data_IF_828972931277
#
_entry.id   IF_828972931277
#
_cell.length_a   1.000
_cell.length_b   1.000
_cell.length_c   1.000
_cell.angle_alpha   90.00
_cell.angle_beta   90.00
_cell.angle_gamma   90.00
#
_symmetry.space_group_name_H-M   'P 1'
#
loop_
_entity.id
_entity.type
_entity.pdbx_description
1 polymer ?
#
# COMPACT_ATOMS: atom_id res chain seq x y z
N UNK A 1 -1.76 -2.59 20.50
CA UNK A 1 -0.17 -2.29 20.62
C UNK A 1 0.25 -2.32 22.17
N UNK A 2 1.05 -3.63 22.85
CA UNK A 2 1.80 -3.76 23.92
C UNK A 2 3.38 -3.58 23.38
N UNK A 3 3.77 -3.83 22.21
CA UNK A 3 5.68 -4.16 22.15
C UNK A 3 6.14 -2.70 22.95
N UNK A 4 7.15 -3.33 23.60
CA UNK A 4 8.27 -2.35 23.79
C UNK A 4 8.14 -1.25 24.87
N UNK A 5 6.87 -1.41 25.38
CA UNK A 5 6.78 -0.33 26.22
C UNK A 5 6.07 1.14 25.95
N UNK A 6 6.03 1.34 24.84
CA UNK A 6 5.65 2.86 24.61
C UNK A 6 3.95 2.96 25.44
N UNK A 7 3.67 4.12 25.68
CA UNK A 7 2.03 4.50 25.87
C UNK A 7 1.17 4.33 24.15
N UNK A 8 0.12 3.28 24.18
CA UNK A 8 0.03 3.20 22.79
C UNK A 8 -1.32 4.41 22.12
N UNK A 9 -1.91 5.30 23.81
CA UNK A 9 -2.53 5.67 23.74
C UNK A 9 -2.60 7.30 22.95
N UNK A 10 -1.51 7.83 22.31
CA UNK A 10 -1.13 9.25 21.51
C UNK A 10 -1.41 8.34 19.70
N UNK A 11 -1.18 6.95 19.62
CA UNK A 11 -1.29 6.46 18.43
C UNK A 11 -2.59 5.72 18.08
N UNK A 12 -3.07 4.97 18.82
CA UNK A 12 -4.36 4.31 19.25
C UNK A 12 -5.60 5.11 19.71
N UNK A 13 -6.11 5.97 19.26
CA UNK A 13 -7.28 6.87 19.33
C UNK A 13 -8.64 6.00 19.27
N UNK A 14 -9.42 5.82 20.07
CA UNK A 14 -10.99 5.83 19.96
C UNK A 14 -11.13 7.07 19.51
N UNK A 15 -11.73 6.61 18.47
CA UNK A 15 -13.29 7.33 18.17
C UNK A 15 -12.91 8.06 16.79
N UNK A 16 -11.15 7.85 16.05
CA UNK A 16 -10.58 8.66 15.76
C UNK A 16 -10.43 7.32 14.43
N UNK A 17 -10.03 7.95 13.26
CA UNK A 17 -9.93 6.80 12.08
C UNK A 17 -8.06 6.80 12.02
N UNK A 18 -7.49 6.30 13.16
CA UNK A 18 -6.04 6.31 13.55
C UNK A 18 -5.33 5.28 12.31
N UNK A 19 -6.11 4.44 12.43
CA UNK A 19 -6.00 2.96 11.27
C UNK A 19 -5.79 3.14 10.33
N UNK A 20 -7.59 3.26 9.67
CA UNK A 20 -7.60 3.43 8.70
C UNK A 20 -7.55 2.27 8.00
N UNK A 21 -7.57 0.85 8.00
CA UNK A 21 -7.40 -0.44 7.67
C UNK A 21 -8.12 0.02 6.13
N UNK A 22 -7.43 -0.63 5.31
CA UNK A 22 -7.67 -0.62 3.80
C UNK A 22 -7.49 -2.02 2.67
N UNK A 23 -6.57 -2.81 3.19
CA UNK A 23 -6.03 -3.84 2.31
C UNK A 23 -5.77 -5.25 3.83
N UNK A 24 -6.00 -6.14 3.69
CA UNK A 24 -5.68 -7.19 4.83
C UNK A 24 -5.12 -8.64 4.22
N UNK A 25 -4.10 -9.15 3.61
CA UNK A 25 -3.74 -10.26 2.94
C UNK A 25 -3.22 -11.30 3.76
N UNK A 26 -3.22 -12.80 3.48
CA UNK A 26 -2.51 -13.55 3.96
C UNK A 26 -1.34 -14.03 3.15
N UNK A 27 -0.19 -13.73 3.74
CA UNK A 27 1.36 -14.61 3.21
C UNK A 27 1.50 -15.93 3.55
N UNK A 28 0.94 -16.52 2.62
CA UNK A 28 1.14 -18.34 2.68
C UNK A 28 2.53 -18.86 3.08
N UNK A 29 3.48 -18.13 2.34
CA UNK A 29 4.90 -18.42 2.45
C UNK A 29 5.41 -18.85 3.73
N UNK A 30 4.99 -17.76 4.88
CA UNK A 30 5.41 -17.77 6.03
C UNK A 30 4.50 -18.03 7.23
N UNK A 31 2.90 -18.03 7.09
CA UNK A 31 2.00 -17.76 7.58
C UNK A 31 1.71 -16.49 8.57
N UNK A 32 1.73 -15.41 7.53
CA UNK A 32 1.25 -14.69 8.26
C UNK A 32 0.19 -13.32 7.32
N UNK A 33 -0.21 -12.32 8.17
CA UNK A 33 -0.72 -11.34 7.53
C UNK A 33 -0.29 -10.09 7.40
N UNK A 34 -0.44 -9.84 6.29
CA UNK A 34 -0.17 -8.16 5.65
C UNK A 34 -0.95 -7.51 5.50
N UNK A 35 -1.25 -5.80 6.60
CA UNK A 35 -2.34 -5.29 6.76
C UNK A 35 -1.65 -3.66 6.52
N UNK A 36 -2.43 -3.10 5.25
CA UNK A 36 -2.19 -2.33 4.98
C UNK A 36 -2.89 -1.08 6.14
N UNK A 37 -2.48 0.03 6.99
CA UNK A 37 -3.23 1.19 7.33
C UNK A 37 -2.67 2.18 6.67
N UNK A 38 -3.56 2.84 5.94
CA UNK A 38 -3.64 4.27 5.36
C UNK A 38 -2.97 5.49 5.67
N UNK A 39 -2.82 5.12 7.11
CA UNK A 39 -2.42 6.39 8.00
C UNK A 39 -1.08 6.52 8.26
N UNK A 40 -0.74 5.68 8.35
CA UNK A 40 0.72 4.79 9.38
C UNK A 40 1.95 3.94 8.11
N UNK A 41 1.26 2.49 8.17
CA UNK A 41 2.52 2.15 7.63
C UNK A 41 1.69 0.93 6.73
N UNK A 42 2.33 0.03 6.28
CA UNK A 42 1.98 -1.65 5.94
C UNK A 42 2.55 -2.63 7.02
N UNK A 43 1.54 -3.35 7.30
CA UNK A 43 2.36 -4.44 8.74
C UNK A 43 2.57 -5.35 8.22
N UNK A 44 3.62 -6.32 8.93
CA UNK A 44 3.51 -8.42 8.90
C UNK A 44 2.96 -8.92 10.27
N UNK A 45 2.00 -9.29 10.66
CA UNK A 45 1.67 -10.12 11.21
C UNK A 45 1.93 -11.24 11.54
N UNK A 46 2.39 -12.38 12.79
CA UNK A 46 2.54 -13.65 12.68
C UNK A 46 0.89 -13.97 12.85
N UNK A 47 0.50 -14.87 12.09
CA UNK A 47 -1.06 -15.36 11.80
C UNK A 47 -1.72 -15.71 13.05
N UNK A 48 -0.96 -16.70 13.99
CA UNK A 48 -1.36 -17.65 15.02
C UNK A 48 -0.93 -16.06 16.32
N UNK A 49 0.09 -15.73 16.09
CA UNK A 49 0.28 -14.87 17.70
C UNK A 49 -0.30 -13.55 17.41
N UNK A 50 -0.31 -13.34 16.27
CA UNK A 50 -0.53 -11.12 15.75
C UNK A 50 0.90 -10.78 16.18
N UNK A 51 1.62 -11.47 16.45
CA UNK A 51 2.87 -10.51 17.02
C UNK A 51 3.56 -9.66 15.51
N UNK A 52 3.55 -8.36 15.75
CA UNK A 52 4.13 -7.79 14.66
C UNK A 52 5.73 -8.29 14.37
N UNK A 53 5.63 -8.62 12.37
CA UNK A 53 7.15 -9.13 12.53
C UNK A 53 8.00 -8.34 11.79
N UNK A 54 7.32 -7.10 11.23
CA UNK A 54 7.91 -5.69 11.17
C UNK A 54 6.80 -4.89 10.12
N UNK A 55 7.37 -3.64 10.10
CA UNK A 55 6.57 -2.37 9.69
C UNK A 55 7.21 -1.81 8.56
N UNK A 56 6.68 -1.26 7.16
CA UNK A 56 7.10 -0.57 6.35
C UNK A 56 6.57 0.57 5.85
N UNK A 57 6.81 1.90 6.02
CA UNK A 57 5.95 3.22 5.79
C UNK A 57 6.94 4.19 6.25
N UNK A 58 6.60 5.40 5.78
CA UNK A 58 7.23 6.70 6.06
C UNK A 58 7.95 6.85 7.33
N UNK A 59 9.03 7.01 7.63
CA UNK A 59 9.85 7.80 8.35
C UNK A 59 9.12 8.71 9.14
N UNK A 60 9.13 9.87 8.37
CA UNK A 60 8.83 11.27 8.97
C UNK A 60 7.12 11.06 9.46
N UNK A 61 6.37 10.30 9.54
CA UNK A 61 5.23 9.69 10.42
C UNK A 61 4.86 10.10 11.63
N UNK A 62 4.07 10.56 11.73
CA UNK A 62 4.03 10.02 13.75
C UNK A 62 4.26 9.07 14.64
N UNK A 63 3.97 7.86 13.99
CA UNK A 63 4.02 6.71 14.52
C UNK A 63 5.70 6.28 14.23
N UNK A 64 6.50 6.70 13.71
CA UNK A 64 7.95 6.37 13.73
C UNK A 64 8.81 7.73 14.43
N UNK A 65 8.57 8.66 14.27
CA UNK A 65 8.49 9.47 15.49
C UNK A 65 8.50 9.51 16.64
N UNK A 66 7.51 9.30 17.30
CA UNK A 66 6.92 8.79 18.84
C UNK A 66 6.96 7.87 19.53
N UNK A 67 7.24 6.81 18.30
CA UNK A 67 7.20 5.26 19.28
C UNK A 67 8.66 4.82 19.23
N UNK A 68 9.64 4.71 19.53
CA UNK A 68 10.55 4.07 19.70
C UNK A 68 10.45 2.72 19.10
N UNK A 69 9.85 1.88 19.88
CA UNK A 69 9.19 0.42 19.96
C UNK A 69 8.49 -0.08 18.75
N UNK A 70 7.86 0.80 17.82
CA UNK A 70 7.45 0.07 16.29
C UNK A 70 8.67 1.02 15.40
N UNK A 71 9.15 1.76 15.67
CA UNK A 71 10.34 2.38 14.97
C UNK A 71 11.29 1.41 14.98
N UNK A 72 11.65 0.55 16.22
CA UNK A 72 12.56 -0.95 16.06
C UNK A 72 11.99 -1.90 15.05
N UNK A 73 10.77 -1.54 15.05
CA UNK A 73 10.26 -2.97 14.15
C UNK A 73 10.10 -2.28 12.51
N UNK A 74 10.39 -1.05 12.03
CA UNK A 74 10.16 -0.24 10.73
C UNK A 74 11.41 -1.01 10.32
N UNK A 75 11.32 -1.65 8.87
CA UNK A 75 12.41 -1.77 8.07
C UNK A 75 13.28 -0.80 7.45
N UNK A 76 14.59 -0.92 7.40
CA UNK A 76 15.15 0.13 6.71
C UNK A 76 14.92 -0.31 5.50
N UNK A 77 14.62 1.34 4.54
CA UNK A 77 14.47 1.05 3.01
C UNK A 77 15.89 1.45 2.73
N UNK A 78 16.72 0.45 1.58
CA UNK A 78 17.73 0.42 1.11
C UNK A 78 18.11 1.01 -0.63
N UNK A 79 16.27 1.21 -0.89
CA UNK A 79 16.47 1.88 -2.16
C UNK A 79 14.78 2.59 -2.18
N UNK A 80 14.31 3.22 -3.53
CA UNK A 80 13.38 3.64 -3.34
C UNK A 80 12.47 4.92 -2.66
N UNK A 81 11.24 4.88 -2.42
CA UNK A 81 10.17 5.55 -1.74
C UNK A 81 9.61 4.80 -0.39
N UNK A 82 9.43 5.14 0.42
CA UNK A 82 8.17 4.50 1.23
C UNK A 82 6.66 4.30 1.21
N UNK A 83 5.67 3.50 1.21
CA UNK A 83 4.52 3.47 0.86
C UNK A 83 4.51 4.46 1.74
N UNK A 84 3.12 5.62 1.45
CA UNK A 84 2.71 6.58 1.80
C UNK A 84 1.09 6.78 1.48
N UNK A 85 0.00 6.26 2.27
CA UNK A 85 -1.52 6.15 2.27
C UNK A 85 -1.88 5.25 1.29
N UNK A 86 -0.56 3.83 0.99
CA UNK A 86 -1.07 3.00 0.44
C UNK A 86 -2.33 2.23 0.35
N UNK A 87 -2.80 1.66 -0.66
CA UNK A 87 -3.87 0.20 -0.63
C UNK A 87 -3.32 -0.70 -1.63
N UNK A 88 -4.58 -1.60 -1.41
CA UNK A 88 -4.26 -3.16 -1.85
C UNK A 88 -3.37 -3.86 -2.42
N UNK A 89 -2.67 -4.21 -1.18
CA UNK A 89 -1.20 -5.14 -0.80
C UNK A 89 -2.05 -6.30 -1.74
N UNK A 90 -0.64 -6.77 -2.28
CA UNK A 90 -0.73 -8.22 -2.80
C UNK A 90 0.68 -8.22 -2.79
N UNK A 91 0.98 -9.95 -3.08
CA UNK A 91 2.11 -10.42 -3.10
C UNK A 91 2.17 -11.12 -4.95
N UNK A 92 3.38 -10.21 -5.51
CA UNK A 92 3.76 -10.54 -6.90
C UNK A 92 4.27 -12.38 -7.21
N UNK A 93 4.34 -13.02 -7.99
CA UNK A 93 4.63 -14.42 -8.24
C UNK A 93 5.85 -14.41 -7.80
N UNK A 94 6.91 -13.58 -7.83
CA UNK A 94 7.95 -13.76 -7.26
C UNK A 94 8.48 -13.38 -5.73
N UNK A 95 6.98 -13.14 -5.04
CA UNK A 95 7.39 -13.23 -3.52
C UNK A 95 7.57 -11.83 -3.08
N UNK A 96 7.09 -10.71 -4.07
CA UNK A 96 7.67 -9.04 -3.71
C UNK A 96 6.25 -8.73 -3.48
N UNK A 97 6.46 -7.93 -2.30
CA UNK A 97 4.99 -7.02 -1.77
C UNK A 97 4.98 -6.14 -2.88
N UNK A 98 3.82 -6.11 -3.48
CA UNK A 98 2.96 -4.77 -4.14
C UNK A 98 1.92 -4.28 -3.89
N UNK A 99 1.61 -3.13 -3.85
CA UNK A 99 0.79 -1.70 -3.42
C UNK A 99 0.78 -1.06 -4.45
N UNK A 100 -0.48 -0.25 -4.52
CA UNK A 100 -1.16 1.44 -4.91
C UNK A 100 -0.43 2.10 -4.03
N UNK A 101 0.74 2.87 -3.99
CA UNK A 101 1.43 3.73 -3.66
C UNK A 101 0.22 5.36 -3.68
N UNK A 102 -0.13 5.56 -2.91
CA UNK A 102 -1.47 6.96 -3.41
C UNK A 102 -0.32 8.20 -3.08
N UNK A 103 1.10 7.98 -2.11
CA UNK A 103 1.36 9.64 -1.95
C UNK A 103 0.69 10.76 -1.23
N UNK A 104 -0.24 10.23 -0.12
CA UNK A 104 -0.67 10.80 0.36
C UNK A 104 -0.59 10.98 2.00
N UNK A 105 -0.41 12.19 2.49
CA UNK A 105 0.27 12.26 3.95
C UNK A 105 -1.08 11.57 4.60
N UNK A 106 -0.66 11.51 5.74
CA UNK A 106 -1.70 11.01 6.84
C UNK A 106 -2.47 12.56 7.30
N UNK A 107 -4.12 12.10 7.26
CA UNK A 107 -5.08 12.60 7.89
C UNK A 107 -5.72 13.06 9.23
N UNK A 108 -5.73 11.51 9.47
CA UNK A 108 -5.89 11.48 10.85
C UNK A 108 -4.36 11.38 12.33
N UNK A 109 -3.42 11.81 12.05
CA UNK A 109 -2.26 12.06 13.11
C UNK A 109 -3.13 12.95 14.20
N UNK A 110 -2.79 12.44 15.56
CA UNK A 110 -2.98 13.65 16.71
C UNK A 110 -2.81 15.42 16.01
N UNK A 111 -3.71 16.18 16.51
CA UNK A 111 -2.84 17.90 16.12
C UNK A 111 -1.76 17.90 16.75
N UNK A 112 -0.99 18.68 15.67
CA UNK A 112 0.81 19.30 15.76
C UNK A 112 1.39 17.93 15.11
N UNK A 113 1.05 16.25 15.18
CA UNK A 113 1.51 15.40 15.19
C UNK A 113 2.35 15.57 13.43
N UNK A 114 3.33 14.99 13.38
CA UNK A 114 3.87 14.96 12.05
C UNK A 114 3.06 14.46 11.35
N UNK A 115 2.58 14.52 9.91
CA UNK A 115 1.00 13.75 8.97
C UNK A 115 2.49 12.53 8.14
N UNK A 116 3.81 13.02 7.70
CA UNK A 116 4.81 12.59 7.01
C UNK A 116 4.81 13.05 5.51
N UNK A 117 5.34 12.93 4.52
CA UNK A 117 5.71 13.17 3.42
C UNK A 117 4.08 13.20 2.73
N UNK A 118 3.98 14.22 1.88
CA UNK A 118 2.97 14.23 0.98
C UNK A 118 3.08 14.48 -0.56
N UNK A 119 4.15 13.57 -1.29
CA UNK A 119 4.59 13.51 -2.58
C UNK A 119 3.85 14.15 -3.66
N UNK A 120 2.33 13.96 -3.82
CA UNK A 120 1.16 14.41 -4.65
C UNK A 120 1.20 13.95 -5.69
N UNK A 121 1.50 12.76 -5.59
CA UNK A 121 1.37 11.58 -7.25
C UNK A 121 1.67 10.35 -6.73
N UNK A 122 0.52 9.32 -7.55
CA UNK A 122 0.42 8.28 -7.03
C UNK A 122 1.38 7.24 -8.03
N UNK A 123 1.64 5.99 -7.17
CA UNK A 123 2.85 5.35 -7.95
C UNK A 123 2.23 3.81 -7.44
N UNK A 124 2.46 2.39 -8.78
CA UNK A 124 2.63 1.14 -8.08
C UNK A 124 3.58 1.01 -7.55
N UNK A 125 4.01 0.36 -6.67
CA UNK A 125 5.48 0.26 -5.88
C UNK A 125 5.47 -1.37 -5.78
N UNK A 126 6.55 -1.74 -6.12
CA UNK A 126 6.92 -3.01 -5.46
C UNK A 126 8.01 -3.13 -4.58
N UNK A 127 8.16 -4.07 -3.64
CA UNK A 127 9.07 -4.31 -2.83
C UNK A 127 9.67 -5.53 -2.59
N UNK A 128 10.98 -5.78 -2.66
CA UNK A 128 11.92 -7.08 -2.12
C UNK A 128 11.93 -6.62 -0.59
N UNK A 129 11.66 -7.63 0.20
CA UNK A 129 12.12 -7.83 2.09
C UNK A 129 12.72 -8.45 2.01
N UNK A 130 13.85 -8.39 2.79
CA UNK A 130 14.96 -9.16 3.52
C UNK A 130 14.29 -8.69 4.89
N UNK A 131 13.31 -9.71 5.92
CA UNK A 131 13.16 -9.73 7.46
C UNK A 131 14.02 -10.30 8.12
N UNK A 132 15.17 -10.83 7.68
CA UNK A 132 16.37 -11.21 8.44
C UNK A 132 17.19 -10.25 8.13
N UNK A 133 17.58 -9.34 7.43
CA UNK A 133 18.25 -7.71 7.85
C UNK A 133 17.20 -6.82 8.16
N UNK A 134 16.15 -7.26 8.15
CA UNK A 134 15.60 -5.51 8.41
C UNK A 134 15.77 -4.62 7.37
N UNK A 135 15.51 -5.27 6.21
CA UNK A 135 15.60 -3.91 5.30
C UNK A 135 14.10 -4.28 4.13
N UNK A 136 13.91 -3.36 3.45
CA UNK A 136 12.89 -3.44 2.34
C UNK A 136 13.30 -2.66 0.99
N UNK A 137 13.66 -2.98 -0.44
CA UNK A 137 14.10 -2.20 -1.30
C UNK A 137 12.77 -2.53 -2.32
N UNK A 138 12.70 -0.91 -3.34
CA UNK A 138 11.41 -0.61 -4.38
C UNK A 138 12.20 -1.13 -5.11
N UNK A 139 11.86 -2.58 -6.01
CA UNK A 139 12.28 -3.28 -6.93
C UNK A 139 12.07 -2.66 -8.64
N UNK A 140 10.68 -2.18 -8.22
CA UNK A 140 9.52 -1.95 -9.34
C UNK A 140 9.22 -0.82 -8.99
N UNK A 141 8.72 0.47 -10.16
CA UNK A 141 7.73 1.31 -9.49
C UNK A 141 7.45 1.58 -11.27
N UNK A 142 5.55 2.21 -11.31
CA UNK A 142 5.50 2.95 -12.18
C UNK A 142 4.05 3.70 -11.53
N UNK A 143 4.51 5.29 -12.34
CA UNK A 143 4.14 6.11 -12.51
C UNK A 143 2.97 6.33 -13.62
N UNK A 144 1.97 6.47 -13.97
CA UNK A 144 1.56 6.53 -15.05
C UNK A 144 1.76 7.74 -15.81
N UNK A 145 1.59 9.14 -14.87
CA UNK A 145 1.95 10.57 -15.05
C UNK A 145 1.66 11.29 -13.74
N UNK A 146 1.97 12.82 -13.71
CA UNK A 146 1.56 13.38 -12.44
C UNK A 146 0.18 13.65 -11.92
N UNK A 147 -0.75 13.70 -13.53
CA UNK A 147 -1.87 14.28 -13.77
C UNK A 147 -3.08 13.47 -13.01
N UNK A 148 -2.42 12.33 -13.23
CA UNK A 148 -3.05 10.98 -12.88
C UNK A 148 -3.13 10.51 -11.33
N UNK A 149 -2.63 11.44 -10.58
CA UNK A 149 -2.61 11.18 -9.22
C UNK A 149 -3.97 10.72 -8.58
N UNK A 150 -4.21 9.75 -8.05
CA UNK A 150 -4.98 9.07 -7.61
C UNK A 150 -4.68 9.09 -6.00
N UNK A 151 -5.50 9.75 -4.97
CA UNK A 151 -4.94 10.62 -3.86
C UNK A 151 -5.21 9.40 -2.92
N UNK A 152 -6.75 8.48 -3.08
CA UNK A 152 -7.21 8.03 -2.25
C UNK A 152 -8.10 6.62 -3.43
N UNK A 153 -8.22 5.49 -2.34
CA UNK A 153 -8.71 4.49 -3.05
C UNK A 153 -7.37 3.95 -3.74
N UNK A 154 -7.87 3.15 -4.80
CA UNK A 154 -7.07 2.69 -6.26
C UNK A 154 -6.40 0.88 -5.82
N UNK A 155 -6.56 0.27 -6.60
CA UNK A 155 -5.47 -1.12 -6.70
C UNK A 155 -4.49 -1.01 -8.13
N UNK A 156 -4.11 -2.33 -7.54
CA UNK A 156 -2.70 -2.88 -8.93
C UNK A 156 -2.53 -4.33 -8.26
N UNK A 157 -2.58 -4.93 -9.43
CA UNK A 157 -2.23 -6.29 -9.39
C UNK A 157 -1.54 -7.26 -10.66
N UNK A 158 -0.60 -7.63 -10.36
CA UNK A 158 0.37 -8.95 -11.50
C UNK A 158 -0.64 -9.41 -12.14
N UNK A 159 -0.52 -9.89 -13.24
CA UNK A 159 -1.12 -10.77 -14.41
C UNK A 159 -0.13 -11.84 -14.93
N UNK A 160 -0.76 -13.16 -14.55
CA UNK A 160 0.14 -14.24 -14.49
C UNK A 160 1.47 -14.33 -16.15
N UNK A 161 1.04 -13.34 -17.22
CA UNK A 161 1.78 -13.27 -17.90
C UNK A 161 3.03 -12.46 -17.45
N UNK A 162 3.34 -11.54 -16.28
CA UNK A 162 3.93 -10.47 -16.18
C UNK A 162 3.60 -9.33 -16.27
N UNK A 163 2.30 -8.84 -16.66
CA UNK A 163 2.25 -7.34 -17.31
C UNK A 163 1.33 -7.10 -15.65
N UNK A 164 0.69 -5.92 -15.58
CA UNK A 164 -0.54 -5.46 -14.56
C UNK A 164 -1.56 -5.42 -14.99
N UNK A 165 -2.33 -5.56 -13.95
CA UNK A 165 -3.63 -4.33 -14.36
C UNK A 165 -3.61 -3.25 -12.79
N UNK A 166 -3.65 -2.44 -13.04
CA UNK A 166 -4.18 -1.12 -12.26
C UNK A 166 -5.41 -0.13 -12.29
N UNK A 167 -6.04 0.07 -11.22
CA UNK A 167 -6.88 1.27 -11.39
C UNK A 167 -6.41 2.54 -10.94
N UNK A 168 -6.81 3.99 -11.38
CA UNK A 168 -6.77 4.83 -10.14
C UNK A 168 -8.07 5.14 -10.24
N UNK A 169 -8.67 4.82 -8.90
CA UNK A 169 -10.15 5.29 -8.70
C UNK A 169 -10.70 6.73 -8.78
N UNK A 170 -9.54 7.29 -7.93
CA UNK A 170 -9.93 9.15 -7.64
C UNK A 170 -8.91 10.24 -8.77
N UNK A 171 -8.47 10.04 -9.73
CA UNK A 171 -7.73 10.75 -10.84
C UNK A 171 -8.80 11.67 -10.96
N UNK A 172 -7.58 12.73 -11.28
CA UNK A 172 -7.93 14.43 -12.02
C UNK A 172 -9.10 14.88 -10.92
N UNK A 173 -8.53 15.28 -9.48
CA UNK A 173 -9.12 16.02 -8.84
C UNK A 173 -10.66 15.02 -8.26
N UNK A 174 -10.52 13.68 -8.27
CA UNK A 174 -11.57 12.75 -8.11
C UNK A 174 -12.83 12.79 -8.88
N UNK A 175 -12.49 12.85 -10.09
CA UNK A 175 -13.88 13.29 -11.30
C UNK A 175 -13.24 12.01 -12.21
N UNK A 176 -12.49 11.23 -12.24
CA UNK A 176 -12.30 10.45 -13.25
C UNK A 176 -11.79 9.38 -12.63
N UNK A 177 -12.11 8.02 -13.15
CA UNK A 177 -11.08 6.87 -12.72
C UNK A 177 -10.30 5.99 -14.10
N UNK A 178 -9.42 5.45 -13.49
CA UNK A 178 -9.01 5.12 -15.00
C UNK A 178 -8.75 3.52 -14.89
N UNK A 179 -8.40 2.58 -15.76
CA UNK A 179 -8.23 1.23 -15.97
C UNK A 179 -6.92 1.17 -16.88
N UNK A 180 -6.08 0.88 -16.24
CA UNK A 180 -4.65 0.98 -17.07
C UNK A 180 -4.26 -0.87 -16.91
N UNK A 181 -3.59 -1.25 -18.13
CA UNK A 181 -3.19 -2.29 -18.53
C UNK A 181 -1.69 -1.97 -18.48
N UNK A 182 -0.89 -2.89 -18.49
CA UNK A 182 0.56 -3.04 -18.55
C UNK A 182 1.05 -3.93 -19.41
N UNK A 183 1.55 -4.71 -20.40
CA UNK A 183 2.13 -5.66 -20.61
C UNK A 183 3.40 -5.55 -19.75
N UNK A 184 3.88 -6.93 -20.38
CA UNK A 184 5.59 -7.71 -19.21
C UNK A 184 6.56 -7.15 -19.25
N UNK A 185 6.86 -5.78 -20.36
CA UNK A 185 7.66 -5.36 -20.36
C UNK A 185 7.30 -3.68 -19.84
N UNK A 186 6.08 -3.58 -19.58
CA UNK A 186 5.78 -2.34 -18.41
C UNK A 186 5.01 -1.41 -19.42
N UNK A 187 4.66 -1.95 -20.36
CA UNK A 187 4.26 -0.77 -21.41
C UNK A 187 2.79 -0.95 -21.92
N UNK A 188 2.01 0.33 -22.13
CA UNK A 188 0.89 0.55 -21.73
C UNK A 188 0.25 -0.36 -22.70
N UNK A 189 -0.64 -1.67 -22.82
CA UNK A 189 -1.54 -2.59 -23.53
C UNK A 189 -2.86 -1.81 -23.93
N UNK A 190 -3.50 -1.56 -22.64
CA UNK A 190 -4.60 -0.40 -22.59
C UNK A 190 -4.54 0.17 -21.73
N UNK A 191 -5.59 1.93 -21.94
CA UNK A 191 -5.58 2.51 -20.97
C UNK A 191 -7.46 3.70 -21.06
N UNK A 192 -8.26 3.03 -20.23
CA UNK A 192 -9.72 3.28 -20.45
C UNK A 192 -10.10 4.40 -19.21
N UNK A 193 -10.58 5.64 -19.49
CA UNK A 193 -10.98 6.56 -18.54
C UNK A 193 -12.85 6.54 -18.35
N UNK A 194 -13.21 6.44 -17.49
CA UNK A 194 -14.14 6.74 -16.71
C UNK A 194 -14.59 7.94 -15.76
N UNK A 195 -15.92 8.46 -15.94
CA UNK A 195 -16.46 9.71 -15.00
C UNK A 195 -16.24 8.86 -13.37
N UNK A 196 -16.04 9.52 -12.50
CA UNK A 196 -16.54 9.01 -11.21
C UNK A 196 -16.83 10.02 -10.49
N UNK A 197 -17.52 9.70 -8.99
CA UNK A 197 -17.17 10.59 -8.03
C UNK A 197 -16.43 10.05 -6.77
N UNK A 198 -15.26 10.61 -6.40
CA UNK A 198 -14.22 9.82 -4.92
C UNK A 198 -13.65 8.91 -6.09
N UNK A 199 -14.17 7.56 -5.23
CA UNK A 199 -13.58 6.14 -6.35
C UNK A 199 -14.97 5.20 -5.98
N UNK A 200 -16.27 5.86 -6.64
CA UNK A 200 -17.75 4.96 -6.47
C UNK A 200 -17.79 4.51 -8.11
N UNK A 201 -17.09 4.93 -8.96
CA UNK A 201 -16.90 3.81 -10.45
C UNK A 201 -15.92 2.55 -10.55
N UNK A 202 -14.59 3.01 -9.76
CA UNK A 202 -13.91 1.79 -10.11
C UNK A 202 -13.12 1.95 -8.48
N UNK A 203 -13.18 0.76 -7.38
CA UNK A 203 -12.72 0.89 -6.19
C UNK A 203 -11.53 -0.31 -6.35
N UNK A 204 -11.61 -1.12 -7.00
CA UNK A 204 -10.58 -1.91 -6.73
C UNK A 204 -10.78 -3.00 -8.30
N UNK A 205 -9.64 -3.22 -8.98
CA UNK A 205 -9.96 -3.98 -9.88
C UNK A 205 -8.87 -5.44 -10.67
N UNK A 206 -9.25 -6.22 -9.78
CA UNK A 206 -7.98 -7.83 -10.11
C UNK A 206 -8.38 -8.31 -11.22
N UNK A 207 -7.38 -8.86 -11.95
CA UNK A 207 -7.58 -9.41 -12.81
C UNK A 207 -8.34 -11.24 -13.16
N UNK A 208 -8.86 -11.40 -13.85
CA UNK A 208 -9.62 -12.86 -14.05
C UNK A 208 -9.22 -13.62 -14.99
N UNK A 209 -8.57 -14.93 -14.70
CA UNK A 209 -7.75 -15.50 -15.68
C UNK A 209 -9.13 -16.38 -16.60
N UNK A 210 -9.25 -16.24 -17.48
CA UNK A 210 -10.51 -16.93 -18.35
C UNK A 210 -10.04 -18.72 -17.91
N UNK A 211 -8.82 -19.23 -18.34
CA UNK A 211 -8.29 -20.46 -18.53
C UNK A 211 -8.68 -20.57 -16.89
N UNK A 212 -8.72 -20.22 -16.10
CA UNK A 212 -8.77 -20.61 -14.71
C UNK A 212 -10.49 -20.82 -14.10
N UNK A 213 -11.34 -20.37 -15.06
CA UNK A 213 -12.96 -20.01 -15.46
C UNK A 213 -13.13 -22.00 -15.44
N UNK A 214 -13.55 -22.61 -13.85
CA UNK A 214 -14.06 -22.97 -14.22
C UNK A 214 -15.99 -23.04 -14.37
N UNK A 215 -16.48 -22.53 -15.81
CA UNK A 215 -17.67 -22.58 -15.50
C UNK A 215 -18.63 -24.14 -15.23
N UNK A 216 -19.56 -24.09 -14.45
CA UNK A 216 -20.46 -25.55 -14.32
C UNK A 216 -21.96 -25.46 -15.31
#
# INVERSE_FOLDING_TARGET
MLAGGDDPSGLVRDQADWFHMNSAIHDRADDALLVSSRENFVVKLDYESGRIRWLLGDPEKYWYQAYPSLRALALKLSSGKPPVGQHALSIAPDGTLMLFNNGTASMNQPPGAPAGSNPGFSAVSRYAIDEAAGTAAEVWTYEHGRDTWADVCSSAYQVREGGSLIDYASAYGRTRARLVGLDANGRLAFDYEYPTMRCDTIFNAAPIDFGALVLD
#
